data_IF_204313170502
#
_entry.id   IF_204313170502
#
_cell.length_a   1.000
_cell.length_b   1.000
_cell.length_c   1.000
_cell.angle_alpha   90.00
_cell.angle_beta   90.00
_cell.angle_gamma   90.00
#
_symmetry.space_group_name_H-M   'P 1'
#
loop_
_entity.id
_entity.type
_entity.pdbx_description
1 polymer ?
#
# COMPACT_ATOMS: atom_id res chain seq x y z
N UNK A 1 3.64 -25.99 2.70
CA UNK A 1 3.62 -24.86 2.23
C UNK A 1 3.78 -23.63 3.68
N UNK A 2 5.00 -23.25 3.82
CA UNK A 2 5.22 -22.04 4.67
C UNK A 2 5.15 -20.98 3.96
N UNK A 3 3.70 -19.80 4.85
CA UNK A 3 3.91 -18.72 4.60
C UNK A 3 5.10 -17.80 5.11
N UNK A 4 5.77 -17.32 4.09
CA UNK A 4 7.35 -16.69 4.16
C UNK A 4 6.74 -15.27 4.92
N UNK A 5 6.30 -15.24 5.85
CA UNK A 5 5.86 -13.95 6.34
C UNK A 5 7.12 -12.86 6.02
N UNK A 6 6.76 -11.73 5.25
CA UNK A 6 7.40 -10.59 4.95
C UNK A 6 8.22 -10.45 6.35
N UNK A 7 9.48 -10.22 6.31
CA UNK A 7 10.56 -9.88 7.31
C UNK A 7 9.91 -8.39 7.79
N UNK A 8 10.33 -8.49 9.47
CA UNK A 8 9.51 -7.03 9.90
C UNK A 8 10.27 -5.60 9.36
N UNK A 9 11.65 -5.79 8.56
CA UNK A 9 12.36 -4.90 8.36
C UNK A 9 11.93 -4.52 6.77
N UNK A 10 11.18 -5.26 5.97
CA UNK A 10 11.14 -5.35 4.94
C UNK A 10 9.45 -3.73 4.72
N UNK A 11 8.69 -5.08 6.00
CA UNK A 11 7.19 -3.84 5.97
C UNK A 11 7.67 -2.19 5.81
N UNK A 12 8.87 -1.85 6.88
CA UNK A 12 9.38 -0.78 7.51
C UNK A 12 9.64 0.13 6.00
N UNK A 13 10.54 -1.13 5.51
CA UNK A 13 11.49 -0.35 4.40
C UNK A 13 10.25 0.32 3.15
N UNK A 14 8.94 -0.59 3.04
CA UNK A 14 8.41 -0.29 2.22
C UNK A 14 7.16 0.87 2.72
N UNK A 15 6.83 0.99 3.93
CA UNK A 15 6.31 1.84 4.59
C UNK A 15 6.76 3.23 4.99
N UNK A 16 8.48 3.14 4.71
CA UNK A 16 9.18 4.21 4.90
C UNK A 16 8.90 4.59 3.37
N UNK A 17 9.00 4.26 1.94
CA UNK A 17 8.98 4.06 0.97
C UNK A 17 7.85 4.73 0.66
N UNK A 18 6.67 4.46 1.15
CA UNK A 18 5.27 4.92 0.71
C UNK A 18 5.27 5.71 1.29
N UNK A 19 5.32 6.29 2.60
CA UNK A 19 4.87 7.61 3.59
C UNK A 19 6.20 9.14 2.24
N UNK A 20 7.38 8.24 2.20
CA UNK A 20 8.05 9.63 1.37
C UNK A 20 7.83 10.22 0.39
N UNK A 21 7.07 8.95 -0.66
CA UNK A 21 6.35 9.43 -2.24
C UNK A 21 4.69 9.63 -1.90
N UNK A 22 4.14 9.63 -0.61
CA UNK A 22 3.37 10.03 -0.52
C UNK A 22 3.19 11.53 0.42
N UNK A 23 4.03 12.51 0.92
CA UNK A 23 4.65 13.41 1.07
C UNK A 23 5.42 14.29 0.19
N UNK A 24 6.11 13.68 -0.86
CA UNK A 24 6.88 14.42 -1.94
C UNK A 24 6.28 14.61 -2.84
N UNK A 25 5.32 13.50 -3.56
CA UNK A 25 4.79 13.29 -4.65
C UNK A 25 3.01 13.42 -4.84
N UNK A 26 3.00 13.37 -3.55
CA UNK A 26 1.27 13.24 -3.64
C UNK A 26 1.01 13.63 -1.90
N UNK A 27 1.06 15.23 -1.65
CA UNK A 27 0.86 15.37 -0.15
C UNK A 27 -0.52 15.41 0.19
N UNK A 28 -1.62 15.14 -0.57
CA UNK A 28 -2.64 14.51 -1.19
C UNK A 28 -3.44 13.63 -0.84
N UNK A 29 -2.54 12.51 -0.53
CA UNK A 29 -2.74 10.72 -0.64
C UNK A 29 -3.42 10.65 0.67
N UNK A 30 -4.20 10.16 0.89
CA UNK A 30 -4.70 9.72 2.24
C UNK A 30 -3.84 8.80 2.99
N UNK A 31 -4.11 8.77 4.58
CA UNK A 31 -3.55 7.94 5.17
C UNK A 31 -3.98 6.47 5.02
N UNK A 32 -5.41 6.53 5.34
CA UNK A 32 -6.03 5.18 4.31
C UNK A 32 -5.38 4.43 3.69
N UNK A 33 -4.72 5.10 2.40
CA UNK A 33 -3.93 3.97 1.39
C UNK A 33 -2.99 4.00 1.39
N UNK A 34 -2.06 4.20 2.76
CA UNK A 34 -1.00 3.91 2.99
C UNK A 34 -1.07 2.76 3.82
N UNK A 35 -2.20 2.76 4.59
CA UNK A 35 -2.68 1.82 5.59
C UNK A 35 -2.85 0.11 4.68
N UNK A 36 -3.92 0.70 3.59
CA UNK A 36 -4.29 -0.54 2.31
C UNK A 36 -2.98 -0.93 1.96
N UNK A 37 -1.74 -0.01 1.38
CA UNK A 37 -1.15 -0.62 0.80
C UNK A 37 -0.05 -1.73 1.73
N UNK A 38 0.28 -1.21 3.38
CA UNK A 38 0.50 -2.40 4.33
C UNK A 38 0.18 -3.70 4.37
N UNK A 39 -1.20 -3.52 4.12
CA UNK A 39 -2.33 -4.58 4.43
C UNK A 39 -1.99 -5.64 3.32
N UNK A 40 -2.63 -5.35 2.14
CA UNK A 40 -2.24 -5.88 0.78
C UNK A 40 -0.95 -6.88 1.00
N UNK A 41 0.03 -6.19 1.09
CA UNK A 41 1.27 -6.91 1.41
C UNK A 41 1.75 -8.05 2.61
N UNK A 42 1.30 -7.55 3.85
CA UNK A 42 0.88 -8.56 4.84
C UNK A 42 -0.05 -9.35 4.65
N UNK A 43 -1.84 -9.71 3.90
CA UNK A 43 -2.25 -10.60 3.47
C UNK A 43 -1.62 -11.16 2.08
N UNK A 44 -0.98 -10.89 1.81
CA UNK A 44 -0.26 -11.60 0.57
C UNK A 44 1.19 -11.44 0.09
N UNK A 45 1.76 -12.03 1.10
CA UNK A 45 3.46 -12.06 1.15
C UNK A 45 4.18 -12.38 0.19
N UNK A 46 3.61 -13.78 -0.43
CA UNK A 46 4.01 -14.21 -1.25
C UNK A 46 3.48 -14.27 -2.96
N UNK A 47 1.94 -13.42 -2.75
CA UNK A 47 1.50 -13.19 -3.71
C UNK A 47 1.29 -12.29 -4.24
N UNK A 48 2.73 -11.40 -5.10
CA UNK A 48 2.67 -9.94 -5.41
C UNK A 48 2.00 -10.08 -6.95
N UNK A 49 1.02 -10.42 -7.11
CA UNK A 49 -0.13 -10.67 -8.19
C UNK A 49 -1.35 -9.87 -7.13
N UNK A 50 -1.60 -10.79 -6.17
CA UNK A 50 -2.65 -10.15 -5.06
C UNK A 50 -2.50 -9.20 -4.54
N UNK A 51 -1.14 -9.26 -3.82
CA UNK A 51 -0.48 -7.64 -3.01
C UNK A 51 -0.94 -6.04 -4.05
N UNK A 52 -0.46 -6.55 -5.30
CA UNK A 52 -0.56 -5.36 -6.33
C UNK A 52 -2.60 -5.19 -7.00
N UNK A 53 -3.05 -6.02 -6.75
CA UNK A 53 -4.54 -5.75 -7.15
C UNK A 53 -5.59 -5.18 -5.62
N UNK A 54 -4.63 -5.16 -4.80
CA UNK A 54 -5.19 -4.57 -3.65
C UNK A 54 -4.72 -3.03 -3.61
N UNK A 55 -3.46 -3.09 -3.70
CA UNK A 55 -3.20 -1.49 -3.85
C UNK A 55 -3.49 -0.98 -5.20
N UNK A 56 -3.61 -1.45 -6.04
CA UNK A 56 -4.68 -0.82 -6.87
C UNK A 56 -6.33 -0.49 -6.84
N UNK A 57 -6.52 -1.08 -6.30
CA UNK A 57 -8.39 -1.11 -5.18
C UNK A 57 -8.27 0.18 -4.66
N UNK A 58 -7.04 0.16 -3.64
CA UNK A 58 -7.10 1.30 -2.77
C UNK A 58 -6.93 2.88 -3.25
N UNK A 59 -5.91 2.66 -4.43
CA UNK A 59 -5.29 3.83 -5.16
C UNK A 59 -6.76 4.43 -5.80
N UNK A 60 -7.72 3.24 -6.57
CA UNK A 60 -8.72 4.15 -6.95
C UNK A 60 -10.33 4.71 -6.30
N UNK A 61 -9.72 4.32 -5.19
CA UNK A 61 -11.16 4.35 -3.89
C UNK A 61 -10.84 6.29 -3.82
N UNK A 62 -8.74 6.17 -3.57
CA UNK A 62 -8.55 7.56 -2.94
C UNK A 62 -8.75 8.67 -4.35
N UNK A 63 -8.32 8.57 -5.25
CA UNK A 63 -8.25 8.90 -7.00
C UNK A 63 -9.95 9.14 -7.13
N UNK A 64 -11.30 8.23 -6.74
CA UNK A 64 -12.09 8.66 -7.19
C UNK A 64 -12.89 9.75 -5.97
N UNK A 65 -12.42 9.52 -5.02
CA UNK A 65 -12.86 10.29 -3.90
C UNK A 65 -12.32 12.14 -4.20
N UNK A 66 -10.97 11.83 -4.44
CA UNK A 66 -10.18 13.33 -5.18
C UNK A 66 -11.80 13.72 -6.33
N UNK A 67 -11.92 12.97 -7.22
CA UNK A 67 -12.32 13.48 -8.34
C UNK A 67 -14.00 14.14 -8.28
N UNK A 68 -14.36 13.82 -6.88
CA UNK A 68 -15.93 13.97 -6.66
C UNK A 68 -15.76 15.36 -5.81
N UNK A 69 -14.60 15.98 -5.60
CA UNK A 69 -14.76 17.53 -4.90
C UNK A 69 -14.26 18.65 -5.78
#
# INVERSE_FOLDING_TARGET
MGVKKMKTSELKALLKTVKIIGTELHPDLSPDFLEAVVKAEQENPDDEPAAQREIEQALEKVLSRKRSR
#
